data_IF_845807650677
#
_entry.id   IF_845807650677
#
_cell.length_a   1.000
_cell.length_b   1.000
_cell.length_c   1.000
_cell.angle_alpha   90.00
_cell.angle_beta   90.00
_cell.angle_gamma   90.00
#
_symmetry.space_group_name_H-M   'P 1'
#
loop_
_entity.id
_entity.type
_entity.pdbx_description
1 polymer ?
#
# COMPACT_ATOMS: atom_id res chain seq x y z
N UNK A 1 6.76 -30.31 -5.29
CA UNK A 1 7.33 -29.82 -4.00
C UNK A 1 6.09 -30.36 -2.89
N UNK A 2 6.45 -30.58 -1.57
CA UNK A 2 5.90 -30.54 -0.18
C UNK A 2 5.58 -28.74 0.08
N UNK A 3 4.10 -29.37 0.20
CA UNK A 3 3.12 -27.97 0.45
C UNK A 3 2.42 -28.02 1.64
N UNK A 4 2.45 -29.24 2.02
CA UNK A 4 1.70 -29.68 3.72
C UNK A 4 1.67 -28.91 4.77
N UNK A 5 3.11 -28.47 4.42
CA UNK A 5 3.79 -27.42 5.42
C UNK A 5 3.04 -26.50 5.46
N UNK A 6 2.16 -25.63 4.77
CA UNK A 6 1.65 -24.26 4.64
C UNK A 6 0.45 -23.96 6.07
N UNK A 7 -0.05 -25.98 5.84
CA UNK A 7 -1.23 -25.65 6.92
C UNK A 7 -0.90 -26.44 8.66
N UNK A 8 0.52 -26.32 8.50
CA UNK A 8 0.87 -26.78 9.80
C UNK A 8 1.05 -25.91 11.18
N UNK A 9 1.49 -26.11 12.39
CA UNK A 9 1.65 -24.80 13.42
C UNK A 9 2.82 -24.24 12.79
N UNK A 10 2.52 -22.76 13.38
CA UNK A 10 3.82 -22.04 12.49
C UNK A 10 4.87 -22.10 13.87
N UNK A 11 4.65 -22.70 14.51
CA UNK A 11 5.88 -22.94 15.79
C UNK A 11 6.27 -24.59 15.40
N UNK A 12 5.82 -25.40 14.79
CA UNK A 12 6.32 -26.59 14.11
C UNK A 12 7.62 -26.55 13.46
N UNK A 13 8.30 -27.71 13.77
CA UNK A 13 9.12 -28.16 13.11
C UNK A 13 9.03 -28.18 11.31
N UNK A 14 8.01 -28.62 11.15
CA UNK A 14 7.00 -28.97 10.09
C UNK A 14 7.19 -27.44 8.95
N UNK A 15 6.61 -26.43 9.97
CA UNK A 15 6.19 -25.29 8.89
C UNK A 15 7.56 -24.31 8.86
N UNK A 16 8.58 -25.37 9.88
CA UNK A 16 10.20 -24.26 9.68
C UNK A 16 11.08 -24.56 8.12
N UNK A 17 11.16 -25.85 8.00
CA UNK A 17 11.26 -26.93 6.70
C UNK A 17 10.96 -26.43 5.77
N UNK A 18 9.46 -26.29 5.78
CA UNK A 18 8.56 -25.82 4.68
C UNK A 18 8.78 -24.44 4.24
N UNK A 19 9.09 -23.33 5.48
CA UNK A 19 9.57 -21.81 5.03
C UNK A 19 10.53 -21.91 4.37
N UNK A 20 11.82 -22.76 5.19
CA UNK A 20 12.69 -22.47 4.56
C UNK A 20 12.84 -23.19 2.90
N UNK A 21 12.54 -24.12 2.77
CA UNK A 21 11.99 -24.57 1.68
C UNK A 21 11.40 -24.33 0.57
N UNK A 22 10.56 -23.50 0.60
CA UNK A 22 9.67 -22.37 -0.36
C UNK A 22 10.70 -21.39 -0.59
N UNK A 23 11.37 -20.54 0.63
CA UNK A 23 12.63 -19.59 0.45
C UNK A 23 13.55 -20.13 -0.79
N UNK A 24 13.97 -21.41 -0.28
CA UNK A 24 15.10 -21.95 -1.35
C UNK A 24 14.38 -21.77 -3.00
N UNK A 25 13.42 -22.14 -3.27
CA UNK A 25 13.04 -22.46 -4.28
C UNK A 25 12.60 -21.27 -5.38
N UNK A 26 12.20 -19.92 -4.05
CA UNK A 26 11.88 -18.56 -4.52
C UNK A 26 14.00 -17.84 -5.06
N UNK A 27 14.40 -18.25 -4.44
CA UNK A 27 15.60 -17.79 -4.47
C UNK A 27 16.28 -18.51 -5.67
N UNK A 28 16.28 -19.55 -6.23
CA UNK A 28 16.41 -20.38 -7.55
C UNK A 28 16.02 -19.98 -9.05
N UNK A 29 14.56 -19.43 -8.57
CA UNK A 29 13.99 -18.61 -9.72
C UNK A 29 14.20 -16.83 -10.12
N UNK A 30 15.09 -16.48 -8.38
CA UNK A 30 15.23 -15.28 -8.34
C UNK A 30 16.46 -14.64 -9.71
N UNK A 31 16.97 -14.86 -9.68
CA UNK A 31 18.07 -15.02 -11.49
C UNK A 31 19.11 -13.88 -10.59
N UNK A 32 19.80 -14.28 -9.49
CA UNK A 32 20.66 -13.91 -8.50
C UNK A 32 19.98 -12.80 -7.57
N UNK A 33 19.30 -12.31 -7.76
CA UNK A 33 18.39 -11.60 -6.94
C UNK A 33 18.30 -12.28 -5.47
N UNK A 34 18.46 -11.37 -3.99
CA UNK A 34 17.78 -11.60 -2.76
C UNK A 34 16.93 -11.09 -2.22
N UNK A 35 15.75 -10.81 -3.30
CA UNK A 35 14.78 -10.43 -3.34
C UNK A 35 13.70 -11.39 -3.55
N UNK A 36 12.55 -11.96 -3.06
CA UNK A 36 11.61 -12.54 -3.79
C UNK A 36 9.99 -11.85 -2.73
N UNK A 37 8.84 -12.39 -3.83
CA UNK A 37 8.04 -12.02 -3.53
C UNK A 37 7.39 -12.26 -2.45
N UNK A 38 6.71 -11.80 -1.74
CA UNK A 38 6.30 -12.25 0.13
C UNK A 38 4.64 -12.51 0.16
N UNK A 39 4.40 -13.61 0.26
CA UNK A 39 3.27 -14.49 0.22
C UNK A 39 2.75 -14.89 1.43
N UNK A 40 2.91 -14.05 2.57
CA UNK A 40 2.41 -13.69 3.40
C UNK A 40 1.29 -13.28 3.78
N UNK A 41 -0.30 -13.39 4.55
CA UNK A 41 -1.28 -13.16 4.52
C UNK A 41 -1.50 -11.81 4.47
N UNK A 42 -0.67 -10.90 5.05
CA UNK A 42 -0.06 -9.46 4.51
C UNK A 42 0.46 -8.68 3.20
N UNK A 43 0.93 -9.46 2.69
CA UNK A 43 1.96 -8.82 1.34
C UNK A 43 1.13 -9.51 0.35
N UNK A 44 0.43 -11.01 0.45
CA UNK A 44 0.03 -11.63 -0.47
C UNK A 44 0.76 -11.32 -1.67
N UNK A 45 1.91 -11.58 -2.18
CA UNK A 45 2.66 -12.04 -3.00
C UNK A 45 2.92 -10.25 -3.90
N UNK A 46 2.52 -9.32 -3.28
CA UNK A 46 2.48 -7.76 -3.79
C UNK A 46 3.90 -7.28 -4.17
N UNK A 47 4.85 -7.28 -3.27
CA UNK A 47 5.91 -6.59 -3.21
C UNK A 47 7.22 -7.45 -3.17
N UNK A 48 7.75 -7.18 -3.43
CA UNK A 48 9.21 -7.83 -3.51
C UNK A 48 10.08 -7.35 -2.23
N UNK A 49 10.65 -8.45 -1.08
CA UNK A 49 11.15 -8.23 -0.22
C UNK A 49 12.35 -8.77 0.16
N UNK A 50 13.41 -8.77 1.06
CA UNK A 50 14.66 -9.34 1.15
C UNK A 50 14.30 -10.57 1.46
N UNK A 51 14.65 -11.65 1.71
CA UNK A 51 14.33 -13.02 2.24
C UNK A 51 14.71 -12.89 3.29
N UNK A 52 14.92 -11.88 4.31
CA UNK A 52 15.07 -12.39 5.78
C UNK A 52 14.02 -11.77 6.51
N UNK A 53 12.85 -10.23 5.58
CA UNK A 53 11.66 -10.00 5.67
C UNK A 53 11.01 -10.90 5.53
N UNK A 54 10.99 -11.77 4.35
CA UNK A 54 9.57 -12.66 3.84
C UNK A 54 10.13 -14.16 4.76
N UNK A 55 10.91 -14.12 5.58
CA UNK A 55 11.26 -15.62 5.99
C UNK A 55 10.35 -14.89 7.87
N UNK A 56 10.83 -13.87 8.19
CA UNK A 56 10.25 -12.62 9.51
C UNK A 56 8.45 -12.88 8.82
N UNK A 57 7.98 -12.57 8.11
CA UNK A 57 6.54 -12.63 7.77
C UNK A 57 5.80 -13.75 7.29
N UNK A 58 6.44 -14.81 7.53
CA UNK A 58 5.79 -15.94 7.01
C UNK A 58 5.56 -16.55 8.76
N UNK A 59 6.39 -16.54 9.79
CA UNK A 59 6.30 -16.63 10.71
C UNK A 59 5.55 -15.33 11.61
N UNK A 60 5.57 -14.29 11.38
CA UNK A 60 4.35 -13.43 11.95
C UNK A 60 3.41 -13.79 11.71
N UNK A 61 3.15 -13.80 10.23
CA UNK A 61 1.90 -13.54 9.77
C UNK A 61 1.26 -14.46 8.69
N UNK A 62 1.78 -15.55 8.91
CA UNK A 62 1.58 -17.20 8.08
C UNK A 62 1.12 -16.83 6.54
N UNK A 63 1.69 -17.76 6.11
CA UNK A 63 1.14 -18.14 4.35
C UNK A 63 0.09 -17.90 4.15
N UNK A 64 -0.15 -17.13 3.00
CA UNK A 64 -1.52 -17.08 2.10
C UNK A 64 -1.84 -18.97 1.85
N UNK A 65 -2.55 -19.56 2.37
CA UNK A 65 -3.01 -20.89 2.26
C UNK A 65 -3.77 -21.16 1.02
N UNK A 66 -4.22 -20.43 0.32
CA UNK A 66 -4.87 -20.62 -0.96
C UNK A 66 -3.92 -20.61 -2.37
N UNK A 67 -2.20 -20.44 -1.59
CA UNK A 67 -1.49 -19.98 -2.50
C UNK A 67 -0.86 -21.32 -3.31
N UNK A 68 -1.83 -22.51 -3.38
CA UNK A 68 -0.96 -24.02 -3.90
C UNK A 68 -0.09 -23.61 -5.22
N UNK A 69 -0.29 -22.59 -5.97
CA UNK A 69 0.56 -22.83 -7.31
C UNK A 69 1.40 -21.55 -6.55
N UNK A 70 2.68 -21.73 -6.67
CA UNK A 70 3.98 -21.38 -6.91
C UNK A 70 4.47 -20.40 -7.67
N UNK A 71 3.17 -19.91 -9.01
CA UNK A 71 3.39 -18.94 -9.82
C UNK A 71 4.54 -18.22 -9.85
N UNK A 72 3.90 -17.39 -8.96
CA UNK A 72 5.47 -16.19 -8.46
C UNK A 72 6.76 -16.30 -8.23
N UNK A 73 7.11 -18.08 -7.88
CA UNK A 73 8.03 -18.21 -7.64
C UNK A 73 8.94 -18.98 -8.30
N UNK A 74 8.21 -19.25 -9.79
CA UNK A 74 8.41 -19.71 -11.06
C UNK A 74 8.17 -21.65 -11.03
N UNK A 75 6.78 -21.78 -10.19
CA UNK A 75 6.07 -22.97 -10.49
C UNK A 75 5.49 -23.22 -11.75
N UNK A 76 5.81 -23.91 -12.73
CA UNK A 76 4.98 -23.98 -13.40
C UNK A 76 3.63 -24.89 -13.33
N UNK A 77 2.61 -24.59 -13.94
CA UNK A 77 1.53 -25.37 -14.26
C UNK A 77 1.39 -26.42 -14.73
N UNK A 78 1.77 -27.95 -13.71
CA UNK A 78 1.88 -29.05 -14.35
C UNK A 78 0.53 -29.50 -14.94
N UNK A 79 0.22 -29.87 -16.09
CA UNK A 79 -1.27 -30.71 -17.12
C UNK A 79 -1.67 -31.52 -16.30
N UNK A 80 -1.74 -31.83 -15.46
CA UNK A 80 -1.95 -33.44 -14.65
C UNK A 80 -3.97 -32.52 -13.94
N UNK A 81 -3.66 -31.40 -13.50
CA UNK A 81 -4.39 -30.71 -13.04
C UNK A 81 -5.66 -29.64 -13.66
N UNK A 82 -5.92 -30.07 -14.48
CA UNK A 82 -6.76 -29.48 -15.38
C UNK A 82 -7.80 -30.78 -16.16
N UNK A 83 -7.71 -31.21 -16.10
CA UNK A 83 -8.42 -32.71 -16.88
C UNK A 83 -9.47 -32.91 -16.50
N UNK A 84 -10.13 -32.45 -14.89
CA UNK A 84 -11.75 -32.20 -15.13
C UNK A 84 -12.30 -30.61 -15.64
N UNK A 85 -13.13 -30.06 -16.62
CA UNK A 85 -13.56 -29.05 -16.42
C UNK A 85 -12.50 -28.03 -17.26
N UNK A 86 -12.11 -27.81 -18.06
CA UNK A 86 -12.49 -27.03 -19.67
C UNK A 86 -12.15 -27.85 -21.17
N UNK A 87 -12.38 -28.07 -21.91
CA UNK A 87 -11.96 -28.34 -23.07
C UNK A 87 -12.38 -27.02 -23.88
N UNK A 88 -11.56 -26.74 -24.67
CA UNK A 88 -11.48 -25.87 -25.95
C UNK A 88 -11.52 -23.85 -25.39
N UNK A 89 -10.13 -23.23 -25.75
CA UNK A 89 -10.02 -22.55 -26.41
C UNK A 89 -8.32 -22.42 -26.65
N UNK A 90 -8.36 -22.53 -28.34
CA UNK A 90 -6.73 -22.37 -28.58
C UNK A 90 -5.91 -21.42 -27.97
N UNK A 91 -4.46 -21.79 -27.66
CA UNK A 91 -3.26 -21.14 -27.69
C UNK A 91 -3.27 -19.60 -28.24
N UNK A 92 -3.24 -18.80 -27.50
CA UNK A 92 -2.70 -17.32 -27.16
C UNK A 92 -1.79 -17.26 -25.88
N UNK A 93 -0.57 -16.66 -25.67
CA UNK A 93 0.29 -16.42 -25.38
C UNK A 93 -0.44 -15.27 -24.39
N UNK A 94 -0.45 -15.59 -23.16
CA UNK A 94 -0.99 -14.61 -21.78
C UNK A 94 0.38 -13.68 -21.91
N UNK A 95 0.08 -12.36 -22.57
CA UNK A 95 1.23 -11.16 -21.68
C UNK A 95 0.71 -10.93 -20.46
N UNK A 96 1.95 -10.74 -19.94
CA UNK A 96 2.08 -10.59 -18.64
C UNK A 96 1.96 -8.81 -18.39
N UNK A 97 0.68 -8.54 -18.26
CA UNK A 97 0.56 -7.28 -17.95
C UNK A 97 -0.64 -6.69 -17.07
N UNK A 98 -1.48 -7.36 -15.96
CA UNK A 98 -1.91 -7.30 -15.43
C UNK A 98 -2.01 -6.23 -13.97
N UNK A 99 -1.00 -5.65 -13.96
CA UNK A 99 -0.69 -4.82 -12.60
C UNK A 99 -0.31 -3.35 -13.64
N UNK A 100 -0.58 -3.33 -14.74
CA UNK A 100 -0.21 -2.27 -15.93
C UNK A 100 -2.07 -2.20 -16.53
N UNK A 101 -2.65 -3.09 -16.38
CA UNK A 101 -4.42 -2.70 -16.61
C UNK A 101 -5.05 -1.88 -15.65
N UNK A 102 -4.77 -1.95 -14.17
CA UNK A 102 -5.05 -0.89 -13.36
C UNK A 102 -5.00 0.84 -13.85
N UNK A 103 -3.68 1.00 -14.73
CA UNK A 103 -3.04 2.06 -15.05
C UNK A 103 -3.53 2.05 -16.80
N UNK A 104 -4.12 1.55 -17.26
CA UNK A 104 -4.54 1.27 -18.60
C UNK A 104 -6.38 1.84 -18.06
N UNK A 105 -6.46 1.27 -16.66
CA UNK A 105 -7.99 2.17 -16.87
C UNK A 105 -8.23 3.32 -16.80
N UNK A 106 -7.52 4.36 -16.31
CA UNK A 106 -7.91 5.79 -16.76
C UNK A 106 -7.54 6.63 -17.93
N UNK A 107 -7.27 5.83 -19.28
CA UNK A 107 -7.06 6.04 -20.51
C UNK A 107 -8.28 6.46 -20.94
N UNK A 108 -9.78 5.81 -20.90
CA UNK A 108 -10.81 6.07 -21.88
C UNK A 108 -11.72 7.42 -21.10
N UNK A 109 -11.65 7.64 -20.02
CA UNK A 109 -12.76 8.76 -19.25
C UNK A 109 -12.15 10.21 -19.29
N UNK A 110 -10.56 10.51 -19.74
CA UNK A 110 -9.72 11.70 -19.72
C UNK A 110 -9.85 12.54 -21.04
N UNK A 111 -10.30 11.90 -22.42
CA UNK A 111 -10.53 12.66 -23.58
C UNK A 111 -11.95 13.17 -23.26
N UNK A 112 -12.67 13.34 -22.38
CA UNK A 112 -14.31 14.04 -22.38
C UNK A 112 -14.47 15.34 -20.96
N UNK A 113 -13.46 15.05 -19.90
CA UNK A 113 -13.65 15.71 -19.40
C UNK A 113 -12.31 15.79 -18.40
N UNK A 114 -11.80 17.41 -19.02
CA UNK A 114 -11.23 18.53 -18.41
C UNK A 114 -11.34 19.64 -18.90
N UNK A 115 -12.30 20.21 -17.86
CA UNK A 115 -12.73 21.64 -17.69
C UNK A 115 -13.95 21.58 -16.38
N UNK A 116 -14.26 21.48 -15.53
CA UNK A 116 -14.61 22.65 -14.41
C UNK A 116 -13.96 22.51 -12.88
N UNK A 117 -13.82 24.11 -12.31
CA UNK A 117 -13.57 24.48 -11.04
C UNK A 117 -14.13 23.87 -9.93
N UNK A 118 -15.47 23.54 -10.77
CA UNK A 118 -16.80 23.51 -9.04
C UNK A 118 -16.50 22.26 -8.61
N UNK A 119 -15.94 21.15 -8.98
CA UNK A 119 -16.62 19.86 -8.62
C UNK A 119 -16.25 19.23 -7.51
N UNK A 120 -15.11 19.91 -6.80
CA UNK A 120 -14.15 19.67 -5.61
C UNK A 120 -15.31 19.11 -4.30
N UNK A 121 -16.19 20.53 -3.87
CA UNK A 121 -16.96 20.18 -2.85
C UNK A 121 -18.30 18.39 -3.55
N UNK A 122 -18.62 19.19 -4.51
CA UNK A 122 -19.93 18.01 -5.08
C UNK A 122 -19.09 16.68 -5.07
N UNK A 123 -17.75 16.22 -5.22
CA UNK A 123 -17.07 14.97 -5.15
C UNK A 123 -16.75 14.93 -3.72
N UNK A 124 -17.13 15.36 -2.60
CA UNK A 124 -16.36 15.15 -1.64
C UNK A 124 -18.21 14.55 -0.75
N UNK A 125 -19.18 15.65 -1.29
CA UNK A 125 -20.28 15.13 -1.38
C UNK A 125 -21.05 13.48 -1.49
N UNK A 126 -20.39 13.30 -2.18
CA UNK A 126 -21.09 12.05 -2.93
C UNK A 126 -19.89 11.23 -3.03
N UNK A 127 -18.54 11.18 -2.51
CA UNK A 127 -18.14 9.94 -1.76
C UNK A 127 -18.52 9.60 -0.62
N UNK A 128 -19.16 10.98 0.36
CA UNK A 128 -19.59 10.08 1.62
C UNK A 128 -21.04 10.01 1.71
N UNK A 129 -21.86 9.98 0.30
CA UNK A 129 -23.31 9.04 -0.22
C UNK A 129 -23.10 7.84 0.58
N UNK A 130 -24.10 7.52 1.83
CA UNK A 130 -24.09 5.84 1.83
C UNK A 130 -24.51 4.70 0.86
N UNK A 131 -23.72 3.81 0.61
CA UNK A 131 -23.97 3.16 -0.70
C UNK A 131 -25.88 3.30 -0.86
N UNK A 132 -26.83 3.32 -0.59
CA UNK A 132 -28.00 3.06 -0.26
C UNK A 132 -28.68 3.69 0.54
N UNK A 133 -29.95 4.34 0.89
CA UNK A 133 -30.73 4.87 1.47
C UNK A 133 -30.44 4.19 3.07
N UNK A 134 -29.74 4.86 4.19
CA UNK A 134 -29.95 4.14 5.56
C UNK A 134 -28.36 2.94 5.62
N UNK A 135 -27.67 2.86 4.44
CA UNK A 135 -26.46 1.96 4.55
C UNK A 135 -25.39 2.93 5.75
N UNK A 136 -25.23 2.70 6.76
CA UNK A 136 -24.17 3.28 7.57
C UNK A 136 -23.13 2.54 7.79
N UNK A 137 -22.87 1.19 7.26
CA UNK A 137 -21.23 0.10 6.52
C UNK A 137 -20.79 0.93 5.59
N UNK A 138 -21.23 0.98 4.59
CA UNK A 138 -20.77 1.97 3.50
C UNK A 138 -21.15 2.64 3.10
N UNK A 139 -20.28 3.70 2.43
CA UNK A 139 -20.46 4.78 0.88
C UNK A 139 -20.19 4.06 -0.06
N UNK A 140 -20.67 4.67 -1.32
CA UNK A 140 -20.90 4.49 -2.35
C UNK A 140 -19.06 4.32 -3.08
N UNK A 141 -18.31 4.91 -2.23
CA UNK A 141 -16.86 4.94 -2.77
C UNK A 141 -16.10 3.78 -1.82
N UNK A 142 -16.32 4.32 -0.53
CA UNK A 142 -15.92 2.71 0.20
C UNK A 142 -16.25 1.68 -0.17
N UNK A 143 -16.83 1.23 -0.69
CA UNK A 143 -17.86 -0.10 -1.75
C UNK A 143 -17.38 -0.28 -2.82
N UNK A 144 -16.62 0.91 -3.91
CA UNK A 144 -16.15 0.89 -5.10
C UNK A 144 -14.35 0.31 -4.35
N UNK A 145 -14.11 1.35 -3.65
CA UNK A 145 -12.38 0.73 -3.51
C UNK A 145 -12.50 -0.75 -3.25
N UNK A 146 -13.15 -1.18 -2.00
CA UNK A 146 -13.12 -2.80 -1.86
C UNK A 146 -13.51 -3.50 -3.29
N UNK A 147 -14.41 -3.43 -3.70
CA UNK A 147 -14.61 -4.04 -4.98
C UNK A 147 -13.48 -4.13 -5.73
N UNK A 148 -13.37 -3.48 -6.41
CA UNK A 148 -11.84 -2.86 -6.66
C UNK A 148 -11.03 -3.44 -6.74
N UNK A 149 -10.47 -3.41 -5.75
CA UNK A 149 -9.22 -4.39 -4.75
C UNK A 149 -9.51 -5.76 -5.01
N UNK A 150 -10.36 -6.20 -4.87
CA UNK A 150 -10.46 -7.43 -5.09
C UNK A 150 -10.42 -7.71 -6.64
N UNK A 151 -11.26 -7.32 -7.63
CA UNK A 151 -10.65 -7.44 -9.00
C UNK A 151 -9.60 -7.50 -8.99
N UNK A 152 -8.57 -6.51 -8.64
CA UNK A 152 -7.28 -6.12 -8.76
C UNK A 152 -6.49 -7.49 -8.18
N UNK A 153 -6.69 -7.80 -6.62
CA UNK A 153 -5.82 -8.75 -5.87
C UNK A 153 -6.52 -10.31 -6.71
N UNK A 154 -7.27 -10.64 -7.33
CA UNK A 154 -7.89 -12.03 -7.85
C UNK A 154 -7.74 -12.17 -9.02
N UNK A 155 -7.14 -10.82 -9.58
CA UNK A 155 -7.22 -10.90 -11.55
C UNK A 155 -8.46 -11.08 -12.03
N UNK A 156 -9.48 -10.60 -11.94
CA UNK A 156 -10.59 -10.39 -12.40
C UNK A 156 -10.55 -10.00 -13.76
N UNK A 157 -11.41 -10.68 -14.61
CA UNK A 157 -11.05 -9.98 -16.67
C UNK A 157 -12.64 -8.40 -15.94
N UNK A 158 -12.05 -7.99 -17.08
CA UNK A 158 -13.23 -6.64 -16.72
C UNK A 158 -15.01 -6.84 -17.44
N UNK A 159 -14.74 -7.74 -18.32
CA UNK A 159 -16.10 -8.51 -18.31
C UNK A 159 -16.95 -8.98 -17.25
N UNK A 160 -16.07 -10.02 -16.84
CA UNK A 160 -16.31 -10.34 -15.06
C UNK A 160 -16.57 -9.64 -13.96
N UNK A 161 -15.85 -8.76 -14.05
CA UNK A 161 -16.38 -7.85 -12.56
C UNK A 161 -17.59 -6.84 -13.59
N UNK A 162 -17.53 -6.45 -14.45
CA UNK A 162 -18.92 -5.75 -14.97
C UNK A 162 -19.63 -6.15 -14.81
N UNK A 163 -20.31 -8.16 -15.19
CA UNK A 163 -21.30 -8.89 -15.02
C UNK A 163 -21.59 -8.51 -13.40
N UNK A 164 -20.08 -8.54 -12.72
CA UNK A 164 -20.50 -9.06 -11.21
C UNK A 164 -20.90 -7.33 -10.19
N UNK A 165 -20.58 -6.74 -10.89
CA UNK A 165 -21.29 -5.24 -10.30
C UNK A 165 -23.10 -5.19 -11.02
N UNK A 166 -23.25 -5.89 -12.12
CA UNK A 166 -24.32 -5.78 -12.23
C UNK A 166 -25.70 -6.55 -11.35
N UNK A 167 -25.11 -8.02 -11.14
CA UNK A 167 -25.68 -8.47 -10.34
C UNK A 167 -25.55 -8.04 -8.32
N UNK A 168 -24.62 -7.26 -8.01
CA UNK A 168 -24.52 -6.91 -6.97
C UNK A 168 -25.62 -5.30 -6.78
N UNK A 169 -25.50 -5.03 -7.95
CA UNK A 169 -26.80 -3.68 -8.24
C UNK A 169 -28.14 -3.98 -8.02
N UNK A 170 -28.31 -5.33 -8.26
CA UNK A 170 -29.79 -6.30 -8.83
C UNK A 170 -30.02 -7.12 -7.03
N UNK A 171 -29.02 -7.10 -6.42
CA UNK A 171 -29.09 -8.08 -4.90
C UNK A 171 -28.75 -6.66 -3.77
N UNK A 172 -28.78 -5.04 -3.97
CA UNK A 172 -29.05 -4.26 -3.67
C UNK A 172 -30.57 -3.36 -3.24
N UNK A 173 -30.59 -2.92 -2.43
CA UNK A 173 -32.01 -2.10 -1.85
C UNK A 173 -32.10 -1.08 -3.02
N UNK A 174 -33.29 -0.72 -3.91
CA UNK A 174 -33.58 -0.01 -4.88
C UNK A 174 -33.13 1.59 -4.61
N UNK A 175 -32.55 2.18 -5.58
CA UNK A 175 -31.88 4.06 -5.28
C UNK A 175 -30.54 3.66 -4.70
N UNK A 176 -29.80 2.24 -4.69
CA UNK A 176 -28.60 2.38 -4.35
C UNK A 176 -27.39 2.70 -5.26
N UNK A 177 -26.30 3.07 -5.26
CA UNK A 177 -25.48 4.40 -5.90
C UNK A 177 -24.28 3.25 -6.48
N UNK A 178 -24.04 1.86 -6.40
CA UNK A 178 -23.52 1.20 -7.17
C UNK A 178 -23.48 1.31 -8.54
N UNK A 179 -22.03 1.50 -9.21
CA UNK A 179 -22.07 1.36 -10.60
C UNK A 179 -22.45 -0.34 -11.08
N UNK A 180 -23.45 -0.27 -11.99
CA UNK A 180 -23.51 -1.13 -13.10
C UNK A 180 -22.47 -1.67 -13.58
N UNK A 181 -21.05 -0.82 -14.39
CA UNK A 181 -20.21 -1.51 -15.41
C UNK A 181 -18.77 -0.83 -14.38
N UNK A 182 -17.85 -1.73 -15.18
CA UNK A 182 -16.16 -1.11 -14.88
C UNK A 182 -16.22 0.29 -15.57
N UNK A 183 -16.88 0.42 -16.52
CA UNK A 183 -16.85 1.64 -16.81
C UNK A 183 -17.59 2.64 -15.73
N UNK A 184 -18.55 2.78 -15.53
CA UNK A 184 -19.27 3.40 -14.54
C UNK A 184 -18.29 3.40 -13.36
N UNK A 185 -17.94 2.38 -12.62
CA UNK A 185 -16.93 2.46 -11.95
C UNK A 185 -15.69 3.07 -12.00
N UNK A 186 -15.36 3.14 -12.99
CA UNK A 186 -13.74 4.09 -13.17
C UNK A 186 -14.35 5.41 -13.10
N UNK A 187 -15.07 6.18 -14.15
CA UNK A 187 -15.57 7.27 -14.09
C UNK A 187 -16.00 7.88 -12.59
N UNK A 188 -16.59 7.09 -11.68
CA UNK A 188 -16.82 7.75 -10.09
C UNK A 188 -15.80 7.58 -9.84
N UNK A 189 -14.26 6.79 -10.40
CA UNK A 189 -13.25 6.71 -9.13
C UNK A 189 -12.53 7.92 -9.83
N UNK A 190 -12.37 8.10 -10.95
CA UNK A 190 -12.25 8.95 -11.16
C UNK A 190 -12.43 10.61 -11.17
N UNK A 191 -13.76 10.84 -11.13
CA UNK A 191 -14.29 11.82 -11.07
C UNK A 191 -14.05 12.34 -9.39
N UNK A 192 -13.43 11.43 -8.00
CA UNK A 192 -12.91 11.74 -6.95
C UNK A 192 -11.62 12.36 -6.98
N UNK A 193 -10.83 12.62 -7.49
CA UNK A 193 -10.03 13.86 -7.85
C UNK A 193 -8.33 12.75 -7.88
N UNK A 194 -8.51 11.51 -8.05
CA UNK A 194 -7.15 10.79 -8.29
C UNK A 194 -6.61 11.43 -9.63
N UNK A 195 -6.82 12.58 -9.79
CA UNK A 195 -6.08 12.88 -11.10
C UNK A 195 -4.52 12.57 -11.25
N UNK A 196 -4.18 12.27 -12.33
CA UNK A 196 -2.62 11.98 -12.25
C UNK A 196 -2.23 12.55 -13.81
N UNK A 197 -0.93 12.77 -13.63
CA UNK A 197 -0.30 13.25 -14.92
C UNK A 197 0.24 12.49 -15.75
N UNK A 198 0.18 12.39 -17.30
CA UNK A 198 1.50 10.69 -17.94
C UNK A 198 2.36 11.65 -18.06
N UNK A 199 3.36 11.35 -18.04
CA UNK A 199 5.06 11.53 -17.96
C UNK A 199 5.81 10.45 -18.90
N UNK A 200 6.18 11.21 -20.02
CA UNK A 200 6.80 9.77 -20.68
C UNK A 200 8.23 9.36 -20.33
N UNK A 201 8.28 7.72 -20.73
CA UNK A 201 9.48 7.38 -19.53
C UNK A 201 10.45 7.12 -20.96
N UNK A 202 11.89 7.13 -20.42
CA UNK A 202 12.75 5.66 -21.58
C UNK A 202 12.43 4.45 -21.33
N UNK A 203 12.54 3.90 -22.06
CA UNK A 203 12.42 2.47 -21.90
C UNK A 203 12.93 1.66 -20.84
N UNK A 204 14.35 2.05 -20.80
CA UNK A 204 15.14 1.75 -19.97
C UNK A 204 15.42 2.26 -18.59
N UNK A 205 14.22 3.01 -18.18
CA UNK A 205 14.21 3.89 -16.66
C UNK A 205 15.32 5.17 -16.90
N UNK A 206 16.02 5.16 -18.03
CA UNK A 206 17.33 6.24 -17.85
C UNK A 206 16.31 7.62 -17.76
N UNK A 207 15.77 7.80 -17.80
CA UNK A 207 15.13 9.57 -17.61
C UNK A 207 13.47 9.30 -17.72
N UNK A 208 13.13 10.49 -17.60
CA UNK A 208 11.48 11.00 -18.01
C UNK A 208 11.45 12.34 -18.91
N UNK A 209 10.52 12.15 -19.85
CA UNK A 209 10.73 13.38 -20.57
C UNK A 209 9.92 14.53 -20.02
N UNK A 210 10.11 15.27 -19.38
CA UNK A 210 9.46 16.40 -18.95
C UNK A 210 10.73 17.63 -18.19
N UNK A 211 9.88 18.56 -17.99
CA UNK A 211 11.04 19.61 -17.87
C UNK A 211 12.05 19.60 -19.10
N UNK A 212 13.49 19.59 -18.87
CA UNK A 212 14.61 20.24 -19.82
C UNK A 212 14.27 18.36 -21.27
N UNK A 213 14.03 17.61 -20.72
CA UNK A 213 13.97 16.74 -21.94
C UNK A 213 12.52 16.19 -22.01
N UNK A 214 11.47 17.93 -22.36
CA UNK A 214 10.23 17.84 -22.59
C UNK A 214 9.90 17.62 -24.12
N UNK A 215 10.91 17.74 -24.96
CA UNK A 215 11.21 17.97 -26.58
C UNK A 215 12.04 16.78 -27.03
N UNK A 216 12.59 16.04 -25.99
CA UNK A 216 13.47 15.10 -26.30
C UNK A 216 12.63 14.25 -27.26
N UNK A 217 13.28 12.92 -28.10
CA UNK A 217 12.22 12.22 -29.27
C UNK A 217 13.50 11.09 -28.62
N UNK A 218 14.87 11.20 -27.94
CA UNK A 218 15.44 9.57 -27.81
C UNK A 218 15.99 10.52 -26.26
N UNK A 219 16.02 9.13 -25.84
CA UNK A 219 16.74 9.36 -24.18
C UNK A 219 18.26 10.09 -24.08
N UNK A 220 18.79 10.99 -23.66
CA UNK A 220 19.90 11.09 -24.19
C UNK A 220 20.67 10.03 -23.14
N UNK A 221 20.79 9.36 -22.33
CA UNK A 221 21.89 8.59 -21.52
C UNK A 221 21.70 7.35 -22.47
N UNK A 222 20.88 6.46 -23.55
CA UNK A 222 20.18 5.76 -23.54
C UNK A 222 20.46 5.17 -25.41
N UNK A 223 20.43 6.40 -25.46
CA UNK A 223 20.22 6.42 -27.21
C UNK A 223 18.57 6.20 -27.74
N UNK A 224 17.79 5.39 -26.88
CA UNK A 224 16.55 4.69 -27.25
C UNK A 224 15.34 6.03 -27.53
N UNK A 225 14.58 5.65 -28.49
CA UNK A 225 13.05 6.22 -29.12
C UNK A 225 12.74 6.96 -28.19
N UNK A 226 12.12 8.17 -27.62
CA UNK A 226 10.79 7.96 -27.10
C UNK A 226 9.15 6.93 -27.56
N UNK A 227 9.46 7.09 -28.67
CA UNK A 227 8.26 6.29 -29.32
C UNK A 227 8.11 5.26 -29.61
N UNK A 228 6.82 4.24 -29.23
CA UNK A 228 6.38 2.67 -29.66
C UNK A 228 7.17 2.45 -31.28
N UNK A 229 8.11 1.08 -31.30
CA UNK A 229 7.84 0.57 -32.70
C UNK A 229 7.01 -0.22 -33.08
N UNK A 230 6.05 0.13 -34.51
CA UNK A 230 5.53 -0.68 -35.16
C UNK A 230 5.60 -2.22 -35.22
N UNK A 231 5.29 -3.44 -34.92
CA UNK A 231 5.90 -4.56 -34.57
C UNK A 231 5.47 -5.24 -36.14
N UNK A 232 5.12 -4.80 -37.04
CA UNK A 232 5.28 -4.89 -38.76
C UNK A 232 5.81 -4.17 -39.67
N UNK A 233 6.64 -2.83 -38.80
CA UNK A 233 7.33 -1.84 -39.63
C UNK A 233 8.42 -1.35 -38.64
N UNK A 234 9.19 -0.77 -39.24
CA UNK A 234 10.22 -0.16 -38.81
C UNK A 234 10.41 1.19 -38.38
N UNK A 235 9.12 1.71 -39.03
CA UNK A 235 8.60 3.35 -38.39
C UNK A 235 8.28 3.45 -36.99
N UNK A 236 8.42 4.40 -36.46
CA UNK A 236 8.32 4.99 -35.42
C UNK A 236 7.15 5.57 -35.55
N UNK A 237 6.01 5.60 -34.35
CA UNK A 237 4.61 5.86 -33.71
C UNK A 237 4.65 7.33 -33.32
N UNK A 238 5.52 8.51 -33.59
CA UNK A 238 5.99 9.65 -33.09
C UNK A 238 3.81 9.66 -32.54
N UNK A 239 4.53 10.33 -31.14
CA UNK A 239 3.23 10.31 -30.33
C UNK A 239 2.24 9.77 -29.57
N UNK A 240 3.04 8.17 -29.53
CA UNK A 240 2.51 7.13 -28.90
C UNK A 240 4.26 6.48 -28.16
N UNK A 241 4.35 7.01 -26.93
CA UNK A 241 5.22 6.64 -26.45
C UNK A 241 5.69 5.32 -25.99
N UNK A 242 7.03 4.99 -25.90
CA UNK A 242 7.50 3.44 -25.87
C UNK A 242 6.62 2.88 -24.20
N UNK A 243 7.15 4.02 -23.50
CA UNK A 243 6.78 3.79 -22.34
C UNK A 243 6.18 5.05 -21.51
N UNK A 244 5.30 4.70 -20.34
CA UNK A 244 4.81 6.39 -20.13
C UNK A 244 4.79 5.77 -18.18
N UNK A 245 4.79 7.07 -17.75
CA UNK A 245 4.89 6.66 -16.17
C UNK A 245 3.51 7.99 -15.67
N UNK A 246 2.98 7.08 -14.69
CA UNK A 246 1.73 8.03 -14.25
C UNK A 246 2.30 8.76 -12.48
N UNK A 247 2.24 9.88 -13.08
CA UNK A 247 2.42 11.24 -11.36
C UNK A 247 1.32 11.77 -10.98
N UNK A 248 0.88 11.09 -9.81
CA UNK A 248 -0.33 11.84 -8.84
C UNK A 248 0.07 13.40 -9.05
N UNK A 249 -0.93 14.35 -9.20
CA UNK A 249 -0.63 15.64 -8.82
C UNK A 249 -0.65 15.91 -7.02
N UNK A 250 0.42 15.65 -6.87
CA UNK A 250 0.13 15.85 -4.91
C UNK A 250 0.71 17.45 -4.89
N UNK A 251 0.75 18.50 -5.96
CA UNK A 251 1.05 19.31 -6.20
C UNK A 251 0.09 20.36 -6.02
N UNK A 252 -0.83 20.06 -6.59
CA UNK A 252 -2.34 20.77 -5.82
C UNK A 252 -3.13 20.69 -4.61
N UNK A 253 -2.46 20.34 -3.89
CA UNK A 253 -2.69 20.61 -2.34
C UNK A 253 -2.20 22.06 -2.34
N UNK A 254 -3.21 22.89 -1.77
CA UNK A 254 -2.75 24.21 -0.69
C UNK A 254 -1.79 24.04 0.04
N UNK A 255 -0.26 24.52 -0.36
CA UNK A 255 0.84 24.66 0.35
C UNK A 255 1.07 24.29 1.21
N UNK A 256 1.12 23.86 2.86
CA UNK A 256 1.04 23.45 4.19
C UNK A 256 1.34 24.96 5.00
N UNK A 257 0.80 25.13 5.45
CA UNK A 257 -0.13 26.67 6.41
C UNK A 257 1.14 26.21 7.37
N UNK A 258 2.16 26.26 7.17
CA UNK A 258 3.06 26.31 8.60
C UNK A 258 3.04 27.51 9.61
N UNK A 259 2.56 27.48 10.79
CA UNK A 259 2.28 28.37 11.88
C UNK A 259 3.38 27.89 12.91
N UNK A 260 4.01 28.79 13.56
CA UNK A 260 5.24 28.47 14.32
C UNK A 260 4.23 28.78 15.85
N UNK A 261 4.16 27.85 16.47
CA UNK A 261 3.44 27.86 17.86
C UNK A 261 4.72 28.09 18.95
N UNK A 262 4.41 28.87 20.08
CA UNK A 262 5.02 28.94 21.52
C UNK A 262 4.93 27.85 22.17
N UNK A 263 5.80 26.97 22.37
CA UNK A 263 5.61 25.77 23.38
C UNK A 263 6.13 26.20 24.95
N UNK A 264 5.50 25.29 25.68
CA UNK A 264 6.14 25.48 26.76
C UNK A 264 8.17 25.23 26.77
N UNK A 265 8.73 26.47 27.60
CA UNK A 265 10.29 26.63 27.12
C UNK A 265 10.99 25.31 28.15
N UNK A 266 11.68 24.49 27.33
CA UNK A 266 12.79 23.72 28.12
C UNK A 266 14.17 24.33 29.13
N UNK A 267 14.18 23.69 30.38
CA UNK A 267 15.11 24.60 30.89
C UNK A 267 16.48 24.40 31.01
N UNK A 268 16.57 23.00 30.63
CA UNK A 268 17.89 21.99 30.25
C UNK A 268 18.34 21.76 29.02
N UNK A 269 19.41 20.77 28.42
CA UNK A 269 19.85 20.49 26.94
C UNK A 269 19.39 19.23 26.89
N UNK A 270 19.48 18.66 27.95
CA UNK A 270 19.12 16.44 27.38
C UNK A 270 18.09 16.25 27.26
N UNK A 271 16.67 16.75 27.63
CA UNK A 271 15.90 16.42 28.48
C UNK A 271 14.37 16.79 26.87
N UNK A 272 15.09 17.25 25.85
CA UNK A 272 14.23 17.40 24.40
C UNK A 272 12.92 16.89 24.06
N UNK A 273 13.50 15.43 24.68
CA UNK A 273 12.81 14.32 23.88
C UNK A 273 11.44 13.94 25.24
N UNK A 274 11.77 14.79 26.54
CA UNK A 274 10.46 14.17 27.43
C UNK A 274 9.75 15.57 27.60
N UNK A 275 9.98 16.59 27.02
CA UNK A 275 9.50 18.34 26.92
C UNK A 275 8.37 17.26 25.43
N UNK A 276 9.10 16.68 24.31
CA UNK A 276 8.09 16.27 22.84
C UNK A 276 6.97 15.74 23.60
N UNK A 277 7.64 14.95 24.47
CA UNK A 277 6.29 13.08 24.73
C UNK A 277 5.52 14.13 25.74
N UNK A 278 5.67 15.27 26.44
CA UNK A 278 5.01 15.99 27.68
C UNK A 278 3.59 17.13 26.41
N UNK A 279 4.79 17.56 25.91
CA UNK A 279 3.77 18.53 24.48
C UNK A 279 2.82 17.21 24.06
N UNK A 280 2.77 16.02 23.24
CA UNK A 280 2.53 15.71 22.44
C UNK A 280 1.01 14.87 23.66
N UNK A 281 1.47 14.72 24.88
CA UNK A 281 0.27 14.13 25.93
C UNK A 281 -0.53 15.01 26.54
N UNK A 282 -0.24 16.52 26.26
CA UNK A 282 -1.17 17.93 26.26
C UNK A 282 -2.45 18.02 25.29
N UNK A 283 -1.58 17.52 24.17
CA UNK A 283 -2.15 17.75 22.91
C UNK A 283 -3.31 16.95 22.76
N UNK A 284 -2.80 15.50 23.24
CA UNK A 284 -3.85 14.44 23.09
C UNK A 284 -4.60 14.40 23.98
N UNK A 285 -4.62 14.91 24.95
CA UNK A 285 -5.54 14.97 25.97
C UNK A 285 -6.40 16.28 26.59
N UNK A 286 -6.25 17.18 25.62
CA UNK A 286 -6.89 18.63 25.18
C UNK A 286 -8.33 18.09 24.45
N UNK A 287 -9.08 18.89 24.74
CA UNK A 287 -10.80 18.75 24.26
C UNK A 287 -10.89 19.86 23.29
N UNK A 288 -9.68 20.86 22.87
CA UNK A 288 -9.71 21.33 21.54
C UNK A 288 -8.78 20.65 20.58
N UNK A 289 -9.13 20.81 19.30
CA UNK A 289 -9.09 20.26 17.89
C UNK A 289 -7.97 21.26 17.47
N UNK A 290 -7.96 22.89 18.04
CA UNK A 290 -7.08 23.87 17.47
C UNK A 290 -5.56 23.74 18.09
N UNK A 291 -4.47 22.97 18.30
CA UNK A 291 -3.14 23.51 18.79
C UNK A 291 -2.73 24.53 18.93
N UNK A 292 -2.90 25.80 18.43
CA UNK A 292 -2.41 27.35 18.83
C UNK A 292 -3.37 26.97 20.21
N UNK A 293 -4.87 26.92 20.55
CA UNK A 293 -5.51 27.03 21.64
C UNK A 293 -4.81 26.38 22.90
N UNK A 294 -4.31 24.77 22.22
CA UNK A 294 -4.38 24.17 23.43
C UNK A 294 -2.31 24.49 23.83
N UNK A 295 -1.72 25.27 23.22
CA UNK A 295 -0.37 25.70 23.25
C UNK A 295 -0.51 27.32 23.81
N UNK A 296 -1.61 27.79 24.05
CA UNK A 296 -2.04 29.23 24.32
C UNK A 296 -2.63 29.31 25.50
N UNK A 297 -3.25 27.78 26.00
CA UNK A 297 -3.12 27.30 27.35
C UNK A 297 -2.84 26.68 28.43
N UNK A 298 -0.95 26.41 27.22
CA UNK A 298 -0.54 25.29 28.44
C UNK A 298 0.29 26.43 28.90
N UNK A 299 1.30 26.22 30.16
CA UNK A 299 1.95 26.69 30.77
C UNK A 299 3.39 27.35 29.99
N UNK A 300 4.33 28.54 30.61
CA UNK A 300 5.27 28.71 30.22
C UNK A 300 6.45 28.02 30.20
N UNK A 301 6.32 27.15 30.89
CA UNK A 301 7.65 25.80 31.18
C UNK A 301 6.30 24.68 31.83
N UNK A 302 7.24 23.67 31.39
CA UNK A 302 7.14 22.49 32.47
C UNK A 302 7.79 22.39 33.77
N UNK A 303 6.87 22.17 34.66
CA UNK A 303 7.86 21.95 36.16
C UNK A 303 8.94 20.28 35.85
N UNK A 304 9.34 20.45 36.66
CA UNK A 304 10.20 19.11 36.99
C UNK A 304 9.61 17.65 37.32
N UNK A 305 8.55 17.98 38.52
CA UNK A 305 7.03 17.01 38.51
C UNK A 305 6.71 16.71 36.80
N UNK A 306 6.36 17.50 36.41
CA UNK A 306 5.79 17.56 34.91
C UNK A 306 6.49 16.36 34.12
N UNK A 307 7.76 16.70 34.72
CA UNK A 307 8.63 15.52 33.39
C UNK A 307 9.05 14.55 34.13
N UNK A 308 9.42 14.52 35.44
CA UNK A 308 9.41 13.17 36.19
C UNK A 308 8.16 11.91 36.25
N UNK A 309 6.61 12.96 35.90
CA UNK A 309 5.79 12.06 35.97
C UNK A 309 5.89 11.06 34.54
N UNK A 310 6.29 11.86 33.48
CA UNK A 310 6.07 11.40 32.16
C UNK A 310 7.33 10.55 31.77
N UNK A 311 8.67 10.70 32.63
CA UNK A 311 9.61 9.48 32.95
C UNK A 311 9.26 8.50 33.68
N UNK A 312 8.41 8.46 34.70
CA UNK A 312 8.28 7.15 35.36
C UNK A 312 7.08 6.49 34.85
N UNK A 313 6.21 7.27 34.15
CA UNK A 313 5.14 6.54 32.52
C UNK A 313 6.32 5.60 31.98
N UNK A 314 7.08 6.42 30.96
CA UNK A 314 7.65 5.77 30.74
C UNK A 314 8.48 5.00 30.85
N UNK A 315 9.23 4.79 31.99
CA UNK A 315 10.09 3.71 32.47
C UNK A 315 9.30 2.75 32.94
N UNK A 316 7.98 2.52 33.23
CA UNK A 316 7.38 1.63 34.21
C UNK A 316 6.78 0.95 32.39
N UNK A 317 6.73 1.65 31.71
CA UNK A 317 6.22 0.90 30.59
C UNK A 317 7.23 0.52 29.59
N UNK A 318 8.15 1.20 30.15
CA UNK A 318 9.75 -0.05 29.07
C UNK A 318 9.87 -0.88 29.96
N UNK A 319 10.18 -1.09 31.55
CA UNK A 319 10.36 -2.14 32.24
C UNK A 319 9.60 -3.29 32.11
N UNK A 320 8.11 -2.84 31.92
CA UNK A 320 7.13 -4.13 31.33
C UNK A 320 7.02 -4.99 29.85
N UNK A 321 7.74 -4.32 29.42
CA UNK A 321 7.95 -4.47 28.01
C UNK A 321 9.79 -5.69 28.01
N UNK A 322 10.55 -4.66 28.76
CA UNK A 322 11.84 -5.58 29.06
C UNK A 322 11.61 -6.25 30.08
N UNK A 323 10.74 -7.00 30.56
CA UNK A 323 10.45 -7.76 31.31
C UNK A 323 10.11 -9.24 30.73
N UNK A 324 8.99 -8.77 30.15
CA UNK A 324 9.01 -9.78 29.12
C UNK A 324 9.50 -10.33 27.88
N UNK A 325 10.48 -9.46 27.55
CA UNK A 325 11.74 -9.76 27.26
C UNK A 325 12.51 -10.73 27.56
N UNK A 326 12.78 -10.34 28.90
CA UNK A 326 13.90 -10.94 29.55
C UNK A 326 13.30 -12.55 30.54
N UNK A 327 11.82 -12.45 30.74
CA UNK A 327 11.35 -13.63 30.89
C UNK A 327 11.35 -14.56 29.75
N UNK A 328 11.34 -14.14 28.15
CA UNK A 328 11.38 -14.91 26.96
C UNK A 328 12.29 -15.71 26.55
N UNK A 329 13.83 -15.12 27.08
CA UNK A 329 14.62 -15.29 26.77
C UNK A 329 15.80 -15.98 28.50
N UNK A 330 15.38 -16.51 28.96
CA UNK A 330 15.77 -17.72 29.53
C UNK A 330 16.66 -18.40 29.26
N UNK A 331 17.71 -18.42 29.18
CA UNK A 331 18.50 -19.60 28.45
C UNK A 331 19.37 -19.16 27.16
N UNK A 332 19.02 -17.89 26.28
CA UNK A 332 20.03 -17.58 25.50
C UNK A 332 20.11 -16.10 25.20
N UNK A 333 21.46 -15.40 25.75
CA UNK A 333 22.13 -14.01 25.38
C UNK A 333 22.02 -13.50 24.64
N UNK A 334 22.06 -14.06 23.35
CA UNK A 334 21.62 -13.51 21.93
C UNK A 334 20.31 -12.91 21.52
N UNK A 335 19.03 -13.66 22.06
CA UNK A 335 17.65 -13.13 22.43
C UNK A 335 17.46 -11.85 23.00
N UNK A 336 18.32 -11.41 24.13
CA UNK A 336 18.02 -9.75 24.37
C UNK A 336 18.05 -8.96 23.39
N UNK A 337 19.33 -9.23 23.02
CA UNK A 337 19.55 -8.23 21.32
C UNK A 337 18.61 -8.16 20.24
N UNK A 338 17.75 -9.55 20.01
CA UNK A 338 16.53 -9.85 18.94
C UNK A 338 15.16 -9.00 19.47
N UNK A 339 15.02 -8.88 20.92
CA UNK A 339 13.75 -8.09 21.61
C UNK A 339 13.92 -6.44 21.73
N UNK A 340 15.57 -6.01 21.96
CA UNK A 340 15.56 -4.61 22.21
C UNK A 340 15.09 -3.59 20.94
N UNK A 341 15.71 -3.64 19.77
CA UNK A 341 15.07 -3.72 18.59
C UNK A 341 13.36 -4.07 18.25
N UNK A 342 12.73 -4.64 18.49
CA UNK A 342 11.25 -5.38 18.87
C UNK A 342 10.35 -4.18 19.75
N UNK A 343 10.91 -3.66 20.68
CA UNK A 343 10.69 -3.27 21.67
C UNK A 343 10.61 -1.54 21.04
N UNK A 344 11.26 -0.92 20.26
CA UNK A 344 11.91 0.10 19.55
C UNK A 344 10.79 -0.34 18.28
N UNK A 345 10.57 -0.99 17.82
CA UNK A 345 9.48 -1.19 16.88
C UNK A 345 7.92 -1.06 17.54
N UNK A 346 8.05 -1.39 19.01
CA UNK A 346 6.82 -1.34 19.72
C UNK A 346 6.25 -0.10 20.31
N UNK A 347 6.87 0.60 19.64
CA UNK A 347 6.76 1.92 19.84
C UNK A 347 5.95 2.69 18.44
N UNK A 348 5.97 2.14 17.72
CA UNK A 348 4.89 2.08 16.51
C UNK A 348 3.60 2.64 16.58
N UNK A 349 2.95 1.50 17.33
CA UNK A 349 1.53 2.06 18.10
C UNK A 349 1.53 3.40 18.65
N UNK A 350 2.20 3.37 19.78
CA UNK A 350 2.14 4.94 20.18
C UNK A 350 2.27 5.55 19.45
N UNK A 351 3.70 6.26 18.75
CA UNK A 351 4.02 6.91 17.57
C UNK A 351 2.56 6.99 16.58
N UNK A 352 2.17 6.07 16.48
CA UNK A 352 0.54 6.18 15.17
C UNK A 352 -0.57 6.67 16.18
N UNK A 353 -0.67 6.40 17.61
CA UNK A 353 -1.88 6.56 18.40
C UNK A 353 -1.81 8.62 18.90
N UNK A 354 -0.41 9.02 17.93
CA UNK A 354 0.30 10.14 18.42
C UNK A 354 0.25 10.66 17.08
N UNK A 355 -0.44 10.36 15.65
CA UNK A 355 -0.43 11.10 14.27
C UNK A 355 -1.83 10.73 14.09
N UNK A 356 -2.74 9.93 14.34
CA UNK A 356 -4.13 9.89 14.32
C UNK A 356 -4.81 11.05 14.88
N UNK A 357 -4.90 12.27 14.66
CA UNK A 357 -5.40 13.34 14.32
C UNK A 357 -5.59 14.10 13.82
#
# INVERSE_FOLDING_TARGET
MDKSWMMENRMSREYDVGVESFIQFGLSHAKGSNLIRCPCLKCGNRLLKDVSIVRYHLYANGIDKSYKIWFWHGEDLNSETVTSKMENIGDEKYEHDDFFNTVNMLQSTHDESCNTSNTFDTMFDDAKKPLYPGCKKFTKLSALVRLYNLKVRYGWSNTSFSELLSIISDLLPDNNEIPTSLYEAKKTLGALGLSYQKIDACPNDCCLYRKEYANSTKCPKCGLSRWKINKNSIKENSGVAAKQMWSFNIMNKKKPAWRVVKCPKQSGVVECGYYVMRFMRDIIMSTSTSIIQIMKDSPRAYTQDDIDCIRSEWAEFVGKHVDKGLNKAKGNPMAFYKVLPQSIGAMKPWIRQLVDV
#
